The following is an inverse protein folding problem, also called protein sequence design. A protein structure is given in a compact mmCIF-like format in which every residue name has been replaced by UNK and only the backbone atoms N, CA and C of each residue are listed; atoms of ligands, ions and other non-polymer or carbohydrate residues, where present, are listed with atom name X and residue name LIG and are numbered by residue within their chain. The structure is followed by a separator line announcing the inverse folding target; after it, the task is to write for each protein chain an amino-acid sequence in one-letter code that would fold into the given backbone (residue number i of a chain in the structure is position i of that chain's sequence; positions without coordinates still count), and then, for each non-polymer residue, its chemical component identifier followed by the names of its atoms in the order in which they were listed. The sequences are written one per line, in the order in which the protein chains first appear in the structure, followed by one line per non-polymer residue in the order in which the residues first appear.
data_IF_510881925053
#
_entry.id   IF_510881925053
#
_cell.length_a   1.000
_cell.length_b   1.000
_cell.length_c   1.000
_cell.angle_alpha   90.00
_cell.angle_beta   90.00
_cell.angle_gamma   90.00
#
_symmetry.space_group_name_H-M   'P 1'
#
loop_
_entity.id
_entity.type
_entity.pdbx_description
1 polymer ?
#
# COMPACT_ATOMS: atom_id res chain seq x y z
N UNK A 1 21.55 -50.76 -7.91
CA UNK A 1 20.31 -48.92 -6.97
C UNK A 1 20.37 -48.05 -7.64
N UNK A 2 19.51 -48.23 -9.02
CA UNK A 2 19.29 -47.50 -9.84
C UNK A 2 17.48 -46.76 -10.06
N UNK A 3 17.04 -47.60 -9.48
CA UNK A 3 15.51 -47.30 -9.06
C UNK A 3 15.24 -46.49 -7.99
N UNK A 4 16.34 -46.31 -6.68
CA UNK A 4 15.82 -45.14 -6.24
C UNK A 4 15.80 -43.69 -6.26
N UNK A 5 16.19 -43.38 -7.51
CA UNK A 5 16.49 -41.64 -8.02
C UNK A 5 15.00 -41.39 -8.68
N UNK A 6 14.21 -42.16 -9.25
CA UNK A 6 13.41 -41.57 -10.21
C UNK A 6 12.13 -41.27 -8.91
N UNK A 7 11.96 -41.93 -7.46
CA UNK A 7 11.13 -41.61 -6.31
C UNK A 7 11.46 -39.75 -6.05
N UNK A 8 12.39 -39.37 -6.41
CA UNK A 8 12.49 -37.86 -5.61
C UNK A 8 11.60 -36.88 -6.98
N UNK A 9 11.36 -37.34 -7.79
CA UNK A 9 10.89 -36.73 -8.81
C UNK A 9 9.21 -36.39 -8.93
N UNK A 10 8.55 -37.18 -7.76
CA UNK A 10 6.93 -37.37 -7.70
C UNK A 10 6.82 -36.44 -6.34
N UNK A 11 7.83 -35.56 -6.19
CA UNK A 11 7.06 -34.67 -4.96
C UNK A 11 5.87 -33.84 -5.82
N UNK A 12 4.98 -33.63 -5.61
CA UNK A 12 4.43 -32.37 -6.10
C UNK A 12 4.70 -31.34 -5.51
N UNK A 13 5.65 -30.00 -6.05
CA UNK A 13 5.83 -28.40 -6.00
C UNK A 13 4.33 -28.32 -5.51
N UNK A 14 4.27 -28.47 -4.10
CA UNK A 14 3.11 -27.27 -3.40
C UNK A 14 3.88 -26.24 -2.85
N UNK A 15 3.46 -25.32 -4.40
CA UNK A 15 3.97 -23.78 -3.65
C UNK A 15 3.11 -23.17 -2.82
N UNK A 16 3.81 -23.38 -1.38
CA UNK A 16 2.68 -23.10 -0.13
C UNK A 16 3.61 -21.36 -0.76
N UNK A 17 2.32 -20.68 -0.71
CA UNK A 17 2.15 -19.11 -0.88
C UNK A 17 2.41 -19.20 0.61
N UNK A 18 3.82 -18.62 0.60
CA UNK A 18 3.59 -17.75 2.13
C UNK A 18 2.61 -17.14 2.44
N UNK A 19 1.84 -16.77 3.19
CA UNK A 19 0.97 -15.45 3.47
C UNK A 19 1.63 -14.43 3.85
N UNK A 20 1.84 -13.03 2.97
CA UNK A 20 2.31 -11.83 3.42
C UNK A 20 2.33 -11.70 4.93
N UNK A 21 3.77 -11.62 5.70
CA UNK A 21 3.59 -11.51 6.97
C UNK A 21 2.55 -10.32 7.43
N UNK A 22 1.81 -10.31 8.70
CA UNK A 22 1.07 -9.55 9.02
C UNK A 22 1.54 -8.14 8.92
N UNK A 23 1.60 -7.12 8.51
CA UNK A 23 2.54 -5.52 8.89
C UNK A 23 1.92 -4.99 10.13
N UNK A 24 2.81 -5.53 10.93
CA UNK A 24 3.00 -4.56 12.20
C UNK A 24 3.41 -3.25 12.56
N UNK A 25 2.61 -2.35 12.68
CA UNK A 25 2.93 -0.95 12.16
C UNK A 25 2.67 0.29 13.92
N UNK A 26 3.77 -0.81 15.39
CA UNK A 26 3.83 -0.16 16.23
C UNK A 26 4.06 1.30 16.53
N UNK A 27 4.76 2.11 15.32
CA UNK A 27 5.18 3.51 15.52
C UNK A 27 6.13 3.92 16.35
N UNK A 28 7.31 2.65 16.78
CA UNK A 28 8.21 2.88 17.73
C UNK A 28 9.51 4.21 17.07
N UNK A 29 9.51 4.19 16.19
CA UNK A 29 10.53 5.30 15.24
C UNK A 29 10.15 5.43 13.94
N UNK A 30 10.39 6.58 13.33
CA UNK A 30 10.81 7.08 11.94
C UNK A 30 10.80 6.25 11.06
N UNK A 31 11.31 5.68 10.39
CA UNK A 31 11.51 4.36 9.62
C UNK A 31 10.63 3.77 9.53
N UNK A 32 9.99 3.01 10.45
CA UNK A 32 9.32 2.41 10.76
C UNK A 32 7.35 2.59 9.95
N UNK A 33 7.57 3.89 11.02
CA UNK A 33 6.20 4.80 10.28
C UNK A 33 6.18 5.09 9.20
N UNK A 34 7.63 5.34 8.55
CA UNK A 34 7.60 5.71 7.15
C UNK A 34 7.64 4.94 6.27
N UNK A 35 8.07 3.83 6.31
CA UNK A 35 7.58 2.27 5.94
C UNK A 35 6.21 1.85 5.87
N UNK A 36 5.50 1.99 6.85
CA UNK A 36 4.31 1.63 7.38
C UNK A 36 3.31 2.47 6.48
N UNK A 37 3.46 3.75 6.44
CA UNK A 37 2.68 5.00 5.64
C UNK A 37 2.62 4.72 4.38
N UNK A 38 3.86 4.32 3.79
CA UNK A 38 4.32 3.77 1.89
C UNK A 38 3.20 2.54 1.89
N UNK A 39 3.15 1.10 3.08
CA UNK A 39 2.35 0.25 2.70
C UNK A 39 0.99 0.86 2.73
N UNK A 40 0.38 1.77 3.69
CA UNK A 40 -0.76 2.10 3.60
C UNK A 40 -1.25 2.53 2.11
N UNK A 41 -0.36 3.57 1.72
CA UNK A 41 -0.74 4.47 0.57
C UNK A 41 -0.40 3.17 -0.75
N UNK A 42 0.29 2.40 -1.03
CA UNK A 42 0.31 1.37 -2.05
C UNK A 42 -1.15 0.20 -2.26
N UNK A 43 -1.41 -0.06 -0.66
CA UNK A 43 -2.49 -0.93 -0.72
C UNK A 43 -3.96 -0.31 -1.38
N UNK A 44 -4.15 1.28 -0.88
CA UNK A 44 -5.11 1.72 -1.13
C UNK A 44 -5.08 2.34 -2.64
N UNK A 45 -4.12 3.27 -2.82
CA UNK A 45 -3.90 3.46 -4.26
C UNK A 45 -3.84 1.86 -5.47
N UNK A 46 -3.86 0.46 -4.88
CA UNK A 46 -3.80 -0.87 -5.94
C UNK A 46 -5.81 -0.73 -6.06
N UNK A 47 -6.01 -0.60 -4.55
CA UNK A 47 -7.97 -0.23 -4.42
C UNK A 47 -8.59 0.51 -5.56
N UNK A 48 -7.73 1.50 -5.91
CA UNK A 48 -8.71 2.92 -6.78
C UNK A 48 -8.07 2.26 -7.96
N UNK A 49 -7.15 1.89 -8.17
CA UNK A 49 -6.44 1.33 -9.40
C UNK A 49 -7.48 -0.01 -10.39
N UNK A 50 -8.31 -0.51 -9.23
CA UNK A 50 -9.38 -1.06 -9.55
C UNK A 50 -10.69 -0.62 -10.54
N UNK A 51 -11.03 1.06 -9.48
CA UNK A 51 -12.11 1.45 -9.54
C UNK A 51 -11.90 2.85 -10.84
N UNK A 52 -10.66 3.05 -11.31
CA UNK A 52 -10.45 4.29 -11.91
C UNK A 52 -9.38 3.97 -12.99
N UNK A 53 -10.13 5.08 -14.10
CA UNK A 53 -9.36 5.15 -15.31
C UNK A 53 -8.11 5.07 -15.35
N UNK A 54 -6.66 5.03 -15.77
CA UNK A 54 -5.50 5.03 -15.24
C UNK A 54 -5.02 6.82 -15.36
N UNK A 55 -5.81 7.69 -16.36
CA UNK A 55 -5.60 9.15 -16.35
C UNK A 55 -6.51 9.92 -15.04
N UNK A 56 -7.64 9.07 -14.79
CA UNK A 56 -7.91 9.83 -13.49
C UNK A 56 -7.21 9.18 -12.36
N UNK A 57 -6.91 8.29 -12.43
CA UNK A 57 -5.84 7.90 -11.18
C UNK A 57 -4.77 8.94 -10.97
N UNK A 58 -3.78 9.01 -12.19
CA UNK A 58 -2.84 10.35 -12.20
C UNK A 58 -2.86 11.28 -11.93
N UNK A 59 -4.23 11.96 -12.21
CA UNK A 59 -4.87 13.27 -11.86
C UNK A 59 -5.01 13.38 -10.15
N UNK A 60 -5.71 12.11 -10.17
CA UNK A 60 -5.98 12.49 -8.47
C UNK A 60 -4.71 11.76 -7.52
N UNK A 61 -3.82 11.10 -7.41
CA UNK A 61 -2.16 11.35 -7.30
C UNK A 61 -1.73 12.59 -6.87
N UNK A 62 -1.63 12.89 -7.93
CA UNK A 62 -1.18 14.52 -8.49
C UNK A 62 -1.86 15.37 -7.39
N UNK A 63 -3.41 15.67 -7.20
CA UNK A 63 -4.13 16.36 -6.71
C UNK A 63 -3.67 16.42 -5.22
N UNK A 64 -3.82 14.84 -5.03
CA UNK A 64 -4.05 14.45 -3.31
C UNK A 64 -2.60 14.51 -2.57
N UNK A 65 -1.45 14.55 -3.37
CA UNK A 65 -0.22 14.51 -3.04
C UNK A 65 0.37 16.45 -2.71
N UNK A 66 -0.23 17.43 -3.89
CA UNK A 66 -0.27 18.66 -3.29
C UNK A 66 -1.18 19.22 -2.13
N UNK A 67 -2.33 18.72 -2.02
CA UNK A 67 -3.58 19.05 -1.12
C UNK A 67 -2.40 18.40 -0.03
N UNK A 68 -1.89 17.44 0.34
CA UNK A 68 -1.36 17.21 1.36
C UNK A 68 -0.09 17.60 1.83
N UNK A 69 0.70 17.93 0.80
CA UNK A 69 1.73 19.08 0.77
C UNK A 69 1.54 19.98 1.69
N UNK A 70 0.34 20.90 1.08
CA UNK A 70 0.40 22.06 1.48
C UNK A 70 -0.31 22.10 3.39
N UNK A 71 -1.75 20.88 3.37
CA UNK A 71 -1.89 20.69 4.64
C UNK A 71 -0.82 20.67 5.62
N UNK A 72 0.35 19.55 5.58
CA UNK A 72 1.16 19.60 6.41
C UNK A 72 2.46 20.18 6.28
N UNK A 73 2.38 21.22 5.30
CA UNK A 73 3.37 22.42 4.88
C UNK A 73 4.00 22.34 6.35
N UNK A 74 3.58 23.13 7.62
CA UNK A 74 4.40 23.64 8.90
C UNK A 74 5.16 22.34 9.58
N UNK A 75 5.45 20.93 8.74
CA UNK A 75 5.97 19.92 9.22
C UNK A 75 7.37 19.79 8.32
N UNK A 76 7.48 20.90 7.62
CA UNK A 76 8.76 20.40 6.36
C UNK A 76 9.79 20.01 6.64
N UNK A 77 10.64 20.65 7.82
CA UNK A 77 11.94 20.67 8.09
C UNK A 77 11.99 19.58 9.31
N UNK A 78 10.87 18.74 9.70
CA UNK A 78 10.94 17.42 10.59
C UNK A 78 11.34 16.25 10.00
N UNK A 79 11.80 15.03 10.20
CA UNK A 79 11.76 14.00 10.26
C UNK A 79 10.68 13.09 9.61
N UNK A 80 8.85 13.70 10.30
CA UNK A 80 7.93 13.38 10.35
C UNK A 80 7.19 13.75 8.73
N UNK A 81 7.51 15.00 8.37
CA UNK A 81 6.91 15.29 7.28
C UNK A 81 7.00 13.87 6.05
N UNK A 82 7.51 13.62 5.67
CA UNK A 82 7.05 11.99 4.39
C UNK A 82 5.93 11.42 5.43
N UNK A 83 6.26 11.03 6.13
CA UNK A 83 4.95 10.14 6.77
C UNK A 83 3.40 11.12 6.81
N UNK A 84 3.60 12.04 7.34
CA UNK A 84 2.54 12.69 7.13
C UNK A 84 1.85 13.24 5.82
N UNK A 85 2.61 13.49 4.71
CA UNK A 85 1.78 13.54 3.25
C UNK A 85 1.44 12.61 3.06
N UNK A 86 2.16 11.30 3.13
CA UNK A 86 2.23 9.84 2.59
C UNK A 86 0.46 9.38 3.47
N UNK A 87 0.57 9.42 4.38
CA UNK A 87 -0.70 8.92 5.09
C UNK A 87 -1.62 9.54 4.85
N UNK A 88 -1.76 10.89 4.40
CA UNK A 88 -3.06 11.83 4.45
C UNK A 88 -3.36 11.66 2.76
N UNK A 89 -2.60 11.09 2.10
CA UNK A 89 -2.77 10.33 0.58
C UNK A 89 -3.56 9.12 0.67
N UNK A 90 -3.08 8.29 1.47
CA UNK A 90 -3.54 7.05 1.97
C UNK A 90 -5.07 7.02 2.67
N UNK A 91 -4.97 8.13 3.72
CA UNK A 91 -6.38 8.71 3.82
C UNK A 91 -7.87 9.10 2.84
N UNK A 92 -7.11 9.77 2.01
CA UNK A 92 -8.27 10.36 1.25
C UNK A 92 -8.44 9.15 0.08
N UNK A 93 -7.29 8.57 -0.46
CA UNK A 93 -7.69 7.12 -1.09
C UNK A 93 -8.91 6.17 -0.50
N UNK A 94 -8.60 6.32 0.37
CA UNK A 94 -9.62 5.42 1.90
C UNK A 94 -11.28 6.36 1.59
N UNK A 95 -11.16 7.25 1.53
CA UNK A 95 -12.47 7.99 1.25
C UNK A 95 -12.99 7.90 0.06
N UNK A 96 -11.71 8.10 -0.48
CA UNK A 96 -12.82 7.98 -1.97
C UNK A 96 -12.97 6.62 -2.47
N UNK A 97 -12.60 5.28 -1.81
CA UNK A 97 -13.03 4.30 -1.83
C UNK A 97 -14.69 3.86 -1.38
N UNK A 98 -14.39 4.41 -0.37
CA UNK A 98 -15.67 4.25 0.66
C UNK A 98 -16.83 5.07 -0.22
N UNK A 99 -16.70 6.46 -1.10
CA UNK A 99 -17.33 6.79 -1.41
C UNK A 99 -18.15 5.95 -3.05
N UNK A 100 -17.16 5.54 -3.67
CA UNK A 100 -17.16 4.70 -4.70
C UNK A 100 -18.40 3.77 -4.27
N UNK A 101 -18.03 2.82 -2.64
CA UNK A 101 -18.66 1.89 -2.18
C UNK A 101 -20.17 2.08 -1.71
N UNK A 102 -20.29 3.37 -1.18
CA UNK A 102 -21.56 4.22 -1.14
C UNK A 102 -22.47 4.26 -2.70
N UNK A 103 -21.92 4.85 -3.35
CA UNK A 103 -22.51 5.19 -4.90
C UNK A 103 -23.13 4.03 -5.30
N UNK A 104 -22.09 2.57 -5.33
CA UNK A 104 -22.14 1.05 -5.87
C UNK A 104 -23.38 0.47 -5.17
N UNK A 105 -24.15 1.04 -4.12
CA UNK A 105 -25.08 0.45 -3.17
C UNK A 105 -26.67 1.39 -3.31
#
# INVERSE_FOLDING_TARGET
MRKLLFLLLLFPIFSVRAAEPEILCPGQNTVEMRWCASKGLEESRRALKEQLPQEILEKWEQVTKDVCSVAHAPYREGTIYPQMVVGCDDRLNRVLLEEFRRLGS
#
